data_IF_195065504289
#
_entry.id   IF_195065504289
#
_cell.length_a   1.000
_cell.length_b   1.000
_cell.length_c   1.000
_cell.angle_alpha   90.00
_cell.angle_beta   90.00
_cell.angle_gamma   90.00
#
_symmetry.space_group_name_H-M   'P 1'
#
loop_
_entity.id
_entity.type
_entity.pdbx_description
1 polymer ?
#
# COMPACT_ATOMS: atom_id res chain seq x y z
N UNK A 1 28.93 10.52 -23.35
CA UNK A 1 28.11 10.69 -22.97
C UNK A 1 27.16 11.16 -24.03
N UNK A 2 25.85 10.43 -24.42
CA UNK A 2 24.62 10.77 -25.36
C UNK A 2 23.99 12.22 -24.98
N UNK A 3 24.32 13.51 -25.87
CA UNK A 3 23.21 14.19 -24.80
C UNK A 3 21.55 14.04 -25.55
N UNK A 4 20.84 14.33 -25.22
CA UNK A 4 19.50 14.45 -26.49
C UNK A 4 19.15 15.92 -26.04
N UNK A 5 18.35 16.94 -26.70
CA UNK A 5 17.89 17.73 -26.35
C UNK A 5 16.45 17.75 -27.65
N UNK A 6 15.11 18.23 -26.37
CA UNK A 6 14.30 18.58 -27.31
C UNK A 6 13.87 19.93 -27.51
N UNK A 7 13.10 20.26 -28.78
CA UNK A 7 12.42 21.42 -28.96
C UNK A 7 11.71 21.43 -28.01
N UNK A 8 11.75 22.85 -27.73
CA UNK A 8 11.12 24.23 -26.15
C UNK A 8 10.63 25.28 -26.69
N UNK A 9 10.27 25.49 -25.99
CA UNK A 9 9.12 27.04 -25.77
C UNK A 9 8.56 26.95 -24.94
N UNK A 10 7.91 28.19 -24.62
CA UNK A 10 6.53 28.59 -23.72
C UNK A 10 5.38 27.43 -24.37
N UNK A 11 4.44 27.78 -23.47
CA UNK A 11 2.95 26.98 -24.02
C UNK A 11 2.71 28.00 -25.49
N UNK A 12 2.67 29.28 -25.41
CA UNK A 12 1.90 30.47 -26.13
C UNK A 12 2.97 29.94 -27.77
N UNK A 13 5.14 29.86 -27.80
CA UNK A 13 5.39 29.58 -28.70
C UNK A 13 4.79 28.36 -29.17
N UNK A 14 4.15 27.34 -28.58
CA UNK A 14 4.47 25.69 -29.37
C UNK A 14 2.91 25.86 -29.82
N UNK A 15 1.97 26.73 -29.54
CA UNK A 15 0.54 26.73 -29.83
C UNK A 15 0.65 27.55 -31.33
N UNK A 16 1.62 28.90 -30.92
CA UNK A 16 2.01 29.24 -32.23
C UNK A 16 2.48 28.29 -33.48
N UNK A 17 3.51 27.87 -33.12
CA UNK A 17 4.01 26.84 -34.33
C UNK A 17 2.76 25.66 -34.66
N UNK A 18 2.10 25.19 -34.07
CA UNK A 18 0.91 24.18 -34.15
C UNK A 18 -0.36 24.89 -35.12
N UNK A 19 -0.21 26.48 -34.59
CA UNK A 19 -1.45 27.19 -35.86
C UNK A 19 -0.07 27.50 -37.45
N UNK A 20 0.68 27.47 -37.24
CA UNK A 20 1.71 28.03 -38.54
C UNK A 20 2.06 26.10 -39.25
N UNK A 21 1.50 25.30 -38.69
CA UNK A 21 1.27 23.73 -39.43
C UNK A 21 3.25 23.20 -38.92
N UNK A 22 3.30 23.85 -37.63
CA UNK A 22 4.96 23.59 -37.94
C UNK A 22 5.19 22.97 -36.70
N UNK A 23 4.52 21.76 -36.43
CA UNK A 23 4.57 20.76 -35.88
C UNK A 23 4.91 19.55 -36.46
N UNK A 24 5.22 18.61 -36.07
CA UNK A 24 5.25 16.90 -36.55
C UNK A 24 4.84 15.91 -35.58
N UNK A 25 3.68 15.20 -35.85
CA UNK A 25 3.06 14.09 -35.52
C UNK A 25 4.47 13.10 -34.68
N UNK A 26 3.90 12.82 -33.36
CA UNK A 26 4.95 11.98 -32.67
C UNK A 26 6.37 12.93 -31.71
N UNK A 27 6.58 13.61 -32.54
CA UNK A 27 7.81 14.73 -31.91
C UNK A 27 7.64 15.21 -30.10
N UNK A 28 8.13 15.01 -29.46
CA UNK A 28 8.43 15.61 -28.21
C UNK A 28 8.59 17.07 -28.40
N UNK A 29 8.39 17.62 -27.18
CA UNK A 29 8.41 18.80 -27.42
C UNK A 29 8.29 19.71 -25.88
N UNK A 30 9.53 20.64 -25.26
CA UNK A 30 9.44 20.83 -23.79
C UNK A 30 8.75 22.13 -23.61
N UNK A 31 7.63 22.52 -23.01
CA UNK A 31 6.94 23.61 -22.23
C UNK A 31 7.97 24.04 -21.71
N UNK A 32 8.30 25.29 -21.38
CA UNK A 32 9.59 25.57 -20.34
C UNK A 32 8.68 26.30 -19.47
N UNK A 33 7.40 27.00 -19.67
CA UNK A 33 6.54 28.14 -18.55
C UNK A 33 6.46 26.69 -17.63
N UNK A 34 5.66 25.54 -18.44
CA UNK A 34 5.01 24.67 -17.50
C UNK A 34 5.69 23.56 -16.67
N UNK A 35 6.80 23.57 -16.85
CA UNK A 35 7.89 21.90 -16.81
C UNK A 35 7.44 20.65 -17.47
N UNK A 36 6.97 20.64 -18.79
CA UNK A 36 5.86 19.57 -19.01
C UNK A 36 6.94 19.50 -20.44
N UNK A 37 6.11 17.78 -20.68
CA UNK A 37 6.44 16.91 -22.23
C UNK A 37 4.80 17.44 -23.12
N UNK A 38 5.02 18.15 -24.31
CA UNK A 38 4.04 17.69 -25.12
C UNK A 38 4.31 16.81 -26.72
N UNK A 39 3.06 16.31 -26.90
CA UNK A 39 3.65 15.30 -28.55
C UNK A 39 2.87 16.25 -29.42
N UNK A 40 3.35 16.19 -30.43
CA UNK A 40 2.76 16.75 -32.18
C UNK A 40 1.90 15.56 -31.79
N UNK A 41 0.35 16.00 -32.50
CA UNK A 41 -0.83 15.08 -32.61
C UNK A 41 -0.59 15.05 -34.40
N UNK A 42 -0.88 16.43 -34.55
CA UNK A 42 -0.75 16.62 -36.17
C UNK A 42 0.40 17.95 -36.23
N UNK A 43 0.25 18.64 -37.79
CA UNK A 43 1.00 19.60 -37.96
C UNK A 43 0.41 20.43 -37.48
N UNK A 44 -0.83 20.70 -37.17
CA UNK A 44 -1.42 22.32 -36.38
C UNK A 44 -2.04 21.17 -35.01
N UNK A 45 -1.55 20.29 -34.08
CA UNK A 45 -2.03 19.82 -32.71
C UNK A 45 -0.77 19.27 -31.85
N UNK A 46 -1.15 19.51 -30.95
CA UNK A 46 -0.51 18.99 -29.94
C UNK A 46 -1.23 18.35 -28.96
N UNK A 47 -0.16 17.37 -27.67
CA UNK A 47 -1.25 17.28 -26.36
C UNK A 47 -0.48 17.14 -25.29
N UNK A 48 -0.55 18.45 -24.47
CA UNK A 48 0.45 17.88 -23.12
C UNK A 48 0.23 16.62 -22.08
N UNK A 49 0.92 15.94 -21.83
CA UNK A 49 1.35 14.72 -21.51
C UNK A 49 1.08 15.17 -19.65
N UNK A 50 -0.19 14.22 -18.83
CA UNK A 50 -0.03 14.78 -17.46
C UNK A 50 1.13 14.38 -16.71
N UNK A 51 1.50 15.32 -15.83
CA UNK A 51 2.61 14.75 -14.87
C UNK A 51 1.58 13.47 -14.18
N UNK A 52 3.12 12.72 -12.86
CA UNK A 52 2.82 11.32 -12.72
C UNK A 52 2.06 11.59 -11.34
N UNK A 53 2.34 13.06 -10.89
CA UNK A 53 1.07 13.58 -9.60
C UNK A 53 -0.21 14.42 -10.14
N UNK A 54 -0.56 14.70 -11.27
CA UNK A 54 -1.62 14.99 -11.54
C UNK A 54 -3.13 13.95 -12.71
N UNK A 55 -2.07 12.45 -12.65
CA UNK A 55 -3.40 11.63 -12.63
C UNK A 55 -4.28 11.55 -11.29
N UNK A 56 -5.17 11.71 -10.92
CA UNK A 56 -5.86 11.68 -10.61
C UNK A 56 -6.34 10.21 -9.35
N UNK A 57 -5.39 9.07 -9.72
CA UNK A 57 -5.21 8.12 -9.09
C UNK A 57 -4.17 7.78 -8.81
N UNK A 58 -4.13 8.36 -7.12
CA UNK A 58 -3.00 7.29 -6.20
C UNK A 58 -3.03 6.04 -6.52
N UNK A 59 -1.99 5.29 -7.34
CA UNK A 59 -1.40 4.27 -7.14
C UNK A 59 -1.25 3.34 -6.18
N UNK A 60 -2.03 2.07 -6.08
CA UNK A 60 -1.34 1.10 -4.89
C UNK A 60 0.28 1.25 -5.38
N UNK A 61 0.95 1.04 -3.89
CA UNK A 61 2.26 0.33 -3.59
C UNK A 61 2.21 -0.62 -2.93
N UNK A 62 2.93 -2.00 -3.46
CA UNK A 62 2.72 -3.58 -2.84
C UNK A 62 3.77 -3.95 -2.59
N UNK A 63 3.98 -4.06 -1.34
CA UNK A 63 5.13 -5.03 -0.91
C UNK A 63 5.06 -6.38 -0.85
N UNK A 64 5.82 -7.21 -0.75
CA UNK A 64 5.75 -8.80 -0.43
C UNK A 64 6.56 -8.92 0.99
N UNK A 65 6.22 -10.03 1.86
CA UNK A 65 6.74 -10.70 3.01
C UNK A 65 8.24 -11.33 2.23
N UNK A 66 9.13 -10.73 2.89
CA UNK A 66 10.41 -11.79 2.37
C UNK A 66 10.87 -12.72 3.77
N UNK A 67 10.59 -12.82 4.58
CA UNK A 67 10.81 -14.09 5.43
C UNK A 67 9.52 -14.50 6.66
N UNK A 68 9.42 -15.66 7.21
CA UNK A 68 8.56 -16.20 8.06
C UNK A 68 8.91 -15.67 9.15
N UNK A 69 7.94 -14.72 9.42
CA UNK A 69 7.67 -13.72 10.97
C UNK A 69 7.23 -14.85 11.82
N UNK A 70 7.54 -15.54 12.67
CA UNK A 70 7.18 -16.16 13.73
C UNK A 70 6.86 -15.17 15.23
N UNK A 71 6.03 -15.38 15.97
CA UNK A 71 5.38 -15.15 17.72
C UNK A 71 4.79 -15.82 18.46
N UNK A 72 5.06 -15.95 19.30
CA UNK A 72 4.73 -17.08 20.35
C UNK A 72 4.07 -15.80 21.70
N UNK A 73 3.73 -14.93 21.28
CA UNK A 73 3.50 -13.46 22.40
C UNK A 73 1.98 -13.13 21.89
N UNK A 74 1.21 -13.18 23.34
CA UNK A 74 0.22 -12.58 23.00
C UNK A 74 0.03 -11.06 23.02
N UNK A 75 1.10 -10.27 23.57
CA UNK A 75 1.32 -8.81 22.98
C UNK A 75 1.65 -8.85 21.39
N UNK A 76 1.06 -7.62 20.82
CA UNK A 76 1.57 -7.54 19.17
C UNK A 76 2.72 -7.04 19.22
N UNK A 77 3.44 -7.93 18.44
CA UNK A 77 4.80 -7.75 17.71
C UNK A 77 4.91 -7.60 15.97
N UNK A 78 5.98 -6.89 15.83
CA UNK A 78 5.91 -6.38 14.48
C UNK A 78 6.31 -7.47 13.57
N UNK A 79 5.40 -7.34 12.16
CA UNK A 79 5.73 -8.49 11.16
C UNK A 79 6.96 -7.64 10.48
N UNK A 80 8.14 -7.83 10.77
CA UNK A 80 9.59 -7.60 10.15
C UNK A 80 9.31 -7.55 8.88
N UNK A 81 9.61 -6.36 8.32
CA UNK A 81 9.59 -6.02 6.53
C UNK A 81 8.53 -5.83 5.79
N UNK A 82 7.02 -5.73 6.94
CA UNK A 82 6.19 -5.19 6.60
C UNK A 82 5.61 -3.74 6.96
N UNK A 83 6.26 -2.62 6.35
CA UNK A 83 5.83 -1.69 6.85
C UNK A 83 5.90 -0.71 5.54
N UNK A 84 5.43 0.97 5.68
CA UNK A 84 5.84 2.04 4.69
C UNK A 84 5.88 3.16 5.91
N UNK A 85 7.14 4.51 4.92
CA UNK A 85 6.79 5.54 5.89
C UNK A 85 5.42 6.44 5.18
N UNK A 86 4.68 6.80 6.52
CA UNK A 86 3.37 7.76 5.89
C UNK A 86 4.02 9.53 6.27
N UNK A 87 3.29 9.92 5.23
CA UNK A 87 3.47 11.64 5.32
C UNK A 87 2.61 12.02 6.65
N UNK A 88 2.91 13.20 7.30
CA UNK A 88 1.98 13.80 8.39
C UNK A 88 0.96 14.05 7.32
N UNK A 89 -0.56 14.22 8.20
CA UNK A 89 -1.50 14.55 8.56
C UNK A 89 -2.07 14.15 6.77
N UNK A 90 -2.06 12.84 6.41
CA UNK A 90 -2.07 12.10 5.36
C UNK A 90 -3.16 10.80 5.81
N UNK A 91 -3.81 10.73 4.70
CA UNK A 91 -4.82 9.45 5.18
C UNK A 91 -4.27 8.16 3.31
N UNK A 92 -4.65 6.81 4.25
CA UNK A 92 -3.85 5.72 3.25
C UNK A 92 -5.27 4.80 3.53
N UNK A 93 -5.81 4.11 2.43
CA UNK A 93 -5.79 3.13 2.37
C UNK A 93 -4.88 1.84 2.33
N UNK A 94 -5.14 0.74 3.43
CA UNK A 94 -4.19 -0.33 3.57
C UNK A 94 -4.75 -1.13 3.51
N UNK A 95 -4.23 -2.39 2.89
CA UNK A 95 -5.18 -3.82 2.63
C UNK A 95 -3.64 -4.95 2.49
N UNK A 96 -3.53 -6.14 3.09
CA UNK A 96 -3.41 -7.04 3.52
C UNK A 96 -3.98 -8.60 3.10
N UNK A 97 -2.90 -9.05 2.54
CA UNK A 97 -3.10 -10.43 1.54
C UNK A 97 -2.59 -11.29 2.21
N UNK A 98 -2.65 -12.74 3.24
CA UNK A 98 -1.89 -13.20 3.81
C UNK A 98 -2.41 -14.71 3.66
N UNK A 99 -1.06 -15.48 4.47
CA UNK A 99 -1.33 -16.48 5.13
C UNK A 99 -0.35 -17.06 6.15
N UNK A 100 -1.13 -17.50 6.99
CA UNK A 100 -0.34 -18.05 8.36
C UNK A 100 -0.56 -19.35 8.85
N UNK A 101 0.38 -19.86 9.83
CA UNK A 101 0.14 -21.10 10.46
C UNK A 101 0.07 -20.59 11.76
N UNK A 102 -0.49 -21.57 12.06
CA UNK A 102 -0.41 -21.81 13.97
C UNK A 102 0.20 -23.24 14.24
N UNK A 103 0.82 -22.81 15.43
CA UNK A 103 1.27 -24.23 15.55
C UNK A 103 0.53 -25.17 16.46
N UNK A 104 -0.72 -24.82 17.05
CA UNK A 104 -1.94 -25.58 17.31
C UNK A 104 -3.56 -25.57 17.15
N UNK A 105 -4.24 -26.24 16.57
CA UNK A 105 -5.51 -25.61 16.19
C UNK A 105 -6.91 -24.93 17.52
N UNK A 106 -6.05 -24.68 18.39
CA UNK A 106 -6.89 -24.18 19.26
C UNK A 106 -5.91 -22.59 19.59
N UNK A 107 -5.32 -22.03 18.84
CA UNK A 107 -4.73 -21.09 18.58
C UNK A 107 -4.93 -19.88 17.63
N UNK A 108 -5.50 -18.96 17.52
CA UNK A 108 -5.00 -17.68 16.33
C UNK A 108 -4.63 -16.70 16.81
N UNK A 109 -4.76 -15.55 15.64
CA UNK A 109 -4.20 -14.59 15.20
C UNK A 109 -4.98 -13.52 15.62
N UNK A 110 -4.56 -12.08 15.72
CA UNK A 110 -4.80 -10.61 15.97
C UNK A 110 -4.06 -9.91 14.93
N UNK A 111 -4.24 -9.19 13.93
CA UNK A 111 -3.31 -8.11 13.49
C UNK A 111 -4.11 -6.82 13.49
N UNK A 112 -2.40 -6.41 13.50
CA UNK A 112 -3.09 -4.74 14.19
C UNK A 112 -2.53 -3.64 13.10
N UNK A 113 -2.15 -2.64 13.03
CA UNK A 113 -1.29 -1.37 12.53
C UNK A 113 -0.65 -0.45 13.63
N UNK A 114 0.67 -0.38 13.92
CA UNK A 114 0.99 0.51 14.87
C UNK A 114 0.96 1.68 13.89
N UNK A 115 1.13 3.14 14.23
CA UNK A 115 1.44 4.34 13.51
C UNK A 115 1.88 5.24 14.18
N UNK A 116 2.24 6.30 13.93
CA UNK A 116 3.32 6.99 14.55
C UNK A 116 2.62 8.44 15.40
N UNK A 117 1.39 8.52 14.76
CA UNK A 117 0.19 9.64 15.68
C UNK A 117 -0.95 9.21 14.55
N UNK A 118 -2.16 9.80 15.02
CA UNK A 118 -3.58 9.60 14.36
C UNK A 118 -4.30 9.10 14.89
N UNK A 119 -4.95 8.12 13.81
CA UNK A 119 -5.94 7.22 14.04
C UNK A 119 -6.04 6.13 13.01
N UNK A 120 -6.48 4.92 13.05
CA UNK A 120 -6.47 3.60 12.93
C UNK A 120 -7.59 3.17 12.77
N UNK A 121 -8.33 2.72 11.81
CA UNK A 121 -9.47 1.95 11.89
C UNK A 121 -9.60 1.03 10.67
N UNK A 122 -10.51 -0.32 11.26
CA UNK A 122 -10.21 -1.38 10.08
C UNK A 122 -10.46 -2.70 10.68
N UNK A 123 -10.15 -3.95 9.87
CA UNK A 123 -10.77 -5.22 10.02
C UNK A 123 -9.94 -6.18 9.64
N UNK A 124 -9.34 -7.45 10.01
CA UNK A 124 -8.94 -8.81 9.57
C UNK A 124 -10.09 -9.79 9.28
N UNK A 125 -9.50 -10.34 8.46
CA UNK A 125 -10.58 -11.32 8.42
C UNK A 125 -10.13 -12.65 8.04
N UNK A 126 -9.98 -13.83 8.83
CA UNK A 126 -9.75 -15.25 8.76
C UNK A 126 -10.63 -16.27 8.78
N UNK A 127 -10.68 -17.34 7.70
CA UNK A 127 -11.33 -18.64 7.79
C UNK A 127 -11.10 -19.38 8.80
N UNK A 128 -11.42 -19.42 10.14
CA UNK A 128 -11.11 -20.40 11.35
C UNK A 128 -11.35 -21.93 11.15
N UNK A 129 -12.70 -22.01 10.21
CA UNK A 129 -13.54 -23.22 10.42
C UNK A 129 -13.02 -23.47 8.67
N UNK A 130 -13.40 -24.45 8.71
CA UNK A 130 -14.29 -24.86 6.99
C UNK A 130 -14.68 -23.91 6.27
N UNK A 131 -15.84 -23.33 7.26
CA UNK A 131 -17.05 -22.75 6.35
C UNK A 131 -17.08 -21.54 7.12
N UNK A 132 -16.82 -21.21 7.95
CA UNK A 132 -16.78 -19.72 8.83
C UNK A 132 -15.98 -18.89 9.04
N UNK A 133 -15.80 -18.08 8.77
CA UNK A 133 -15.09 -16.50 8.82
C UNK A 133 -15.22 -15.75 10.56
N UNK A 134 -14.13 -15.71 10.50
CA UNK A 134 -13.75 -14.70 11.90
C UNK A 134 -13.07 -13.32 11.58
N UNK A 135 -14.00 -12.50 12.05
CA UNK A 135 -13.09 -10.99 12.08
C UNK A 135 -12.86 -10.25 13.52
N UNK A 136 -11.61 -9.76 13.02
CA UNK A 136 -11.52 -8.66 13.97
C UNK A 136 -11.41 -7.77 14.22
N UNK A 137 -11.86 -6.22 14.89
CA UNK A 137 -11.35 -5.17 14.61
C UNK A 137 -10.45 -4.77 15.36
N UNK A 138 -9.93 -3.42 14.33
CA UNK A 138 -9.15 -2.36 15.26
C UNK A 138 -9.60 -1.26 14.99
N UNK A 139 -9.36 -0.50 16.21
CA UNK A 139 -10.27 1.07 16.47
C UNK A 139 -9.49 1.84 16.99
N UNK A 140 -8.13 1.74 17.31
CA UNK A 140 -7.31 2.57 17.47
C UNK A 140 -5.62 1.68 17.79
N UNK A 141 -4.82 2.75 17.37
CA UNK A 141 -3.84 2.93 17.10
C UNK A 141 -2.95 1.47 18.28
N UNK A 142 -2.19 0.71 17.34
CA UNK A 142 -1.64 -0.66 17.82
C UNK A 142 -2.53 -1.51 18.91
N UNK A 143 -3.47 -1.74 18.54
CA UNK A 143 -4.72 -2.58 19.51
C UNK A 143 -5.71 -3.47 18.89
N UNK A 144 -6.19 -4.20 19.56
CA UNK A 144 -7.03 -5.21 18.84
C UNK A 144 -8.13 -5.23 19.89
N UNK A 145 -9.08 -5.03 19.63
CA UNK A 145 -10.20 -5.93 20.71
C UNK A 145 -10.36 -7.57 21.00
N UNK A 146 -9.75 -8.49 20.17
CA UNK A 146 -9.89 -9.52 19.91
C UNK A 146 -8.85 -10.49 19.57
N UNK A 147 -8.59 -11.76 19.79
CA UNK A 147 -7.62 -12.58 18.51
C UNK A 147 -8.93 -13.34 17.80
N UNK A 148 -8.72 -14.36 17.13
CA UNK A 148 -9.67 -15.15 16.14
C UNK A 148 -9.49 -16.77 17.30
N UNK A 149 -10.86 -17.20 17.25
CA UNK A 149 -10.44 -18.65 17.77
C UNK A 149 -9.90 -19.58 16.77
N UNK A 150 -8.79 -20.49 17.41
CA UNK A 150 -8.23 -20.91 16.56
C UNK A 150 -8.30 -21.23 15.52
N UNK A 151 -7.54 -22.40 14.96
CA UNK A 151 -7.59 -22.38 12.96
C UNK A 151 -8.26 -24.07 12.94
N UNK A 152 -8.38 -24.36 11.57
CA UNK A 152 -8.69 -25.55 11.29
C UNK A 152 -7.47 -26.90 11.28
N UNK A 153 -6.37 -26.50 10.97
CA UNK A 153 -5.28 -27.43 11.20
C UNK A 153 -4.14 -26.73 11.45
N UNK A 154 -3.44 -27.56 12.13
CA UNK A 154 -1.93 -26.77 13.03
C UNK A 154 -1.20 -27.04 11.98
N UNK A 155 -0.42 -26.14 11.64
CA UNK A 155 0.96 -26.14 10.59
C UNK A 155 0.38 -26.05 9.30
N UNK A 156 -0.54 -25.62 8.97
CA UNK A 156 -1.56 -25.35 7.58
C UNK A 156 -1.82 -24.27 7.13
N UNK A 157 -1.62 -24.13 6.04
CA UNK A 157 -1.96 -22.55 5.73
C UNK A 157 -3.07 -22.43 5.65
N UNK A 158 -3.68 -20.79 6.74
CA UNK A 158 -4.84 -20.50 6.95
C UNK A 158 -4.80 -18.95 6.30
N UNK A 159 -5.67 -18.97 5.28
CA UNK A 159 -5.71 -17.32 4.82
C UNK A 159 -6.53 -16.33 5.61
N UNK A 160 -5.81 -15.46 5.63
CA UNK A 160 -6.45 -13.82 6.46
C UNK A 160 -6.09 -12.95 5.11
N UNK A 161 -7.11 -11.80 5.12
CA UNK A 161 -7.30 -10.69 4.70
C UNK A 161 -7.83 -9.64 5.67
N UNK A 162 -6.92 -7.98 5.52
CA UNK A 162 -7.28 -7.31 6.05
C UNK A 162 -7.02 -5.95 5.39
N UNK A 163 -8.37 -5.06 5.74
CA UNK A 163 -8.14 -3.73 5.57
C UNK A 163 -8.49 -2.35 6.45
N UNK A 164 -7.29 -1.21 6.15
CA UNK A 164 -7.46 -0.45 7.23
C UNK A 164 -7.67 0.87 6.58
N UNK A 165 -7.62 1.98 7.28
CA UNK A 165 -8.13 3.29 7.01
C UNK A 165 -7.25 4.13 8.24
N UNK A 166 -5.99 4.39 7.84
CA UNK A 166 -5.19 5.28 8.58
C UNK A 166 -5.15 6.88 8.51
N UNK A 167 -5.06 7.67 9.03
CA UNK A 167 -5.01 9.10 9.08
C UNK A 167 -3.68 9.51 10.05
N UNK A 168 -2.89 9.38 9.69
CA UNK A 168 -1.65 10.05 10.29
C UNK A 168 -1.59 11.86 10.96
N UNK A 169 -1.30 11.85 12.24
CA UNK A 169 -1.53 13.16 12.54
C UNK A 169 -0.21 13.96 12.39
N UNK A 170 -0.05 15.08 13.12
CA UNK A 170 1.13 16.14 12.80
C UNK A 170 2.27 15.56 12.62
N UNK A 171 2.37 14.39 13.09
CA UNK A 171 4.10 13.43 12.82
C UNK A 171 3.40 11.74 12.07
N UNK A 172 4.12 12.45 10.65
CA UNK A 172 4.53 10.94 9.83
C UNK A 172 5.61 10.25 10.11
N UNK A 173 5.91 9.18 9.93
CA UNK A 173 7.04 7.71 10.10
C UNK A 173 5.98 6.94 9.77
N UNK A 174 6.75 5.57 9.97
CA UNK A 174 6.58 4.38 9.81
C UNK A 174 4.73 3.53 9.71
N UNK A 175 4.20 3.30 9.43
CA UNK A 175 2.75 2.32 9.50
C UNK A 175 3.54 0.84 9.48
N UNK A 176 3.09 0.52 10.62
CA UNK A 176 3.65 -1.23 10.45
C UNK A 176 2.62 -2.55 11.46
N UNK A 177 2.70 -3.47 10.21
CA UNK A 177 1.96 -4.33 10.46
C UNK A 177 2.06 -5.00 11.86
N UNK A 178 1.60 -5.29 12.40
CA UNK A 178 1.73 -6.15 13.83
C UNK A 178 0.92 -7.45 14.07
N UNK A 179 1.28 -8.23 14.55
CA UNK A 179 0.58 -9.25 15.01
C UNK A 179 0.98 -9.71 16.34
N UNK A 180 0.18 -10.90 17.10
CA UNK A 180 -0.07 -11.71 17.96
C UNK A 180 -0.45 -12.89 17.94
N UNK A 181 -0.35 -13.83 18.96
CA UNK A 181 -0.91 -15.33 19.04
C UNK A 181 -2.31 -15.24 20.33
N UNK A 182 -3.13 -15.92 20.04
CA UNK A 182 -4.28 -15.66 20.72
C UNK A 182 -3.41 -16.43 22.26
N UNK A 183 -3.05 -17.50 22.40
CA UNK A 183 -2.47 -18.03 23.60
C UNK A 183 -0.84 -18.44 23.79
N UNK A 184 -0.87 -17.53 24.88
CA UNK A 184 1.05 -17.47 25.18
C UNK A 184 1.43 -18.91 25.04
N UNK A 185 2.94 -18.75 24.24
CA UNK A 185 3.38 -20.17 23.96
C UNK A 185 2.99 -20.66 22.94
N UNK A 186 1.97 -20.62 22.15
CA UNK A 186 1.45 -21.56 21.38
C UNK A 186 2.03 -20.02 19.42
N UNK A 187 2.85 -20.51 19.13
CA UNK A 187 3.17 -19.72 17.95
C UNK A 187 2.26 -19.72 16.46
N UNK A 188 2.64 -18.71 15.88
CA UNK A 188 1.94 -17.98 14.62
C UNK A 188 2.92 -17.97 14.34
N UNK A 189 2.80 -18.29 12.67
CA UNK A 189 3.60 -17.63 11.91
C UNK A 189 3.14 -17.07 10.70
N UNK A 190 3.15 -15.83 10.50
CA UNK A 190 3.10 -15.16 9.04
C UNK A 190 4.07 -15.81 8.15
N UNK A 191 3.12 -16.13 7.14
CA UNK A 191 3.97 -16.82 6.00
C UNK A 191 4.36 -15.69 4.80
N UNK A 192 6.45 -15.56 4.68
CA UNK A 192 6.69 -15.12 3.64
C UNK A 192 6.07 -16.13 2.25
N UNK A 193 6.11 -15.66 0.79
CA UNK A 193 6.04 -15.55 -0.30
C UNK A 193 4.64 -15.43 -0.69
N UNK A 194 3.79 -15.70 0.06
CA UNK A 194 2.09 -15.77 0.56
C UNK A 194 1.50 -14.52 1.41
N UNK A 195 2.44 -13.77 1.73
CA UNK A 195 1.64 -12.49 2.28
C UNK A 195 2.23 -10.83 1.74
N UNK A 196 1.05 -10.38 1.27
CA UNK A 196 1.58 -8.53 0.98
C UNK A 196 0.76 -7.66 1.53
N UNK A 197 1.11 -6.41 1.50
CA UNK A 197 0.51 -5.53 2.05
C UNK A 197 0.66 -4.24 1.18
N UNK A 198 -0.73 -3.70 0.73
CA UNK A 198 -0.53 -2.80 -0.18
C UNK A 198 -1.08 -1.65 0.70
N UNK A 199 -0.66 -0.08 0.18
CA UNK A 199 -1.09 1.05 0.60
C UNK A 199 -1.38 1.75 -0.60
N UNK A 200 -2.26 2.73 -0.47
CA UNK A 200 -2.44 3.98 -1.35
C UNK A 200 -2.91 4.97 -0.30
N UNK A 201 -2.46 6.08 -0.72
CA UNK A 201 -2.74 7.60 -0.47
C UNK A 201 -4.31 7.77 -0.97
N UNK A 202 -4.94 8.53 -0.35
CA UNK A 202 -6.38 8.61 -0.31
C UNK A 202 -6.81 10.73 0.29
#
# INVERSE_FOLDING_TARGET
>A
MVSLTHKRGTRAQIDAAALANGLRRGEVYLMTDEARLTVGTAPNGHQPLAKQGETAIDPWSWQKLGADVVSNLVTLAPVTGMSFEAEPETSYLVEIFGAYQSAAISTGLALALDIPSGTVIGQMVSVVTGTTPNMIEQIADSATNAATPAVRTANSNTPVSARYLVTTGSTGGPVQLLFRTEIAGSAITIKAGLTIMGQRKI
#
